data_IF_793731703336
#
_entry.id   IF_793731703336
#
_cell.length_a   1.000
_cell.length_b   1.000
_cell.length_c   1.000
_cell.angle_alpha   90.00
_cell.angle_beta   90.00
_cell.angle_gamma   90.00
#
_symmetry.space_group_name_H-M   'P 1'
#
loop_
_entity.id
_entity.type
_entity.pdbx_description
1 polymer ?
#
# COMPACT_ATOMS: atom_id res chain seq x y z
N UNK A 1 0.15 -27.36 -11.74
CA UNK A 1 1.31 -27.31 -10.73
C UNK A 1 2.14 -26.06 -11.69
N UNK A 2 2.19 -24.84 -11.25
CA UNK A 2 2.92 -24.48 -11.58
C UNK A 2 4.29 -24.12 -11.12
N UNK A 3 5.68 -24.40 -11.76
CA UNK A 3 7.19 -24.09 -10.97
C UNK A 3 7.13 -23.13 -10.25
N UNK A 4 7.92 -22.48 -9.06
CA UNK A 4 8.49 -21.76 -8.69
C UNK A 4 9.79 -21.58 -9.27
N UNK A 5 9.53 -20.94 -10.37
CA UNK A 5 10.97 -20.38 -10.58
C UNK A 5 12.10 -19.69 -9.45
N UNK A 6 13.13 -20.82 -9.35
CA UNK A 6 13.63 -19.72 -8.07
C UNK A 6 14.65 -18.69 -8.98
N UNK A 7 14.04 -17.46 -8.40
CA UNK A 7 14.86 -16.37 -8.86
C UNK A 7 16.02 -15.85 -8.65
N UNK A 8 17.42 -16.12 -8.94
CA UNK A 8 18.27 -16.60 -9.25
C UNK A 8 18.77 -14.82 -8.18
N UNK A 9 19.12 -15.11 -7.06
CA UNK A 9 19.48 -13.97 -6.10
C UNK A 9 18.20 -13.53 -4.74
N UNK A 10 17.52 -14.24 -4.94
CA UNK A 10 16.49 -14.34 -4.17
C UNK A 10 16.64 -15.56 -2.89
N UNK A 11 17.24 -15.63 -1.42
CA UNK A 11 17.59 -16.56 -1.11
C UNK A 11 16.81 -16.35 0.43
N UNK A 12 15.54 -15.29 0.95
CA UNK A 12 14.57 -14.99 1.33
C UNK A 12 13.19 -15.71 1.39
N UNK A 13 12.19 -14.05 1.15
CA UNK A 13 11.41 -13.88 0.54
C UNK A 13 10.94 -13.82 -0.72
N UNK A 14 9.91 -14.17 -1.72
CA UNK A 14 10.20 -14.33 -3.17
C UNK A 14 10.17 -12.67 -3.28
N UNK A 15 10.35 -12.16 -4.59
CA UNK A 15 9.49 -10.77 -5.04
C UNK A 15 8.07 -10.88 -4.68
N UNK A 16 7.40 -11.23 -5.48
CA UNK A 16 5.85 -11.68 -4.74
C UNK A 16 5.53 -11.64 -3.48
N UNK A 17 6.33 -12.36 -2.54
CA UNK A 17 6.35 -12.10 -1.28
C UNK A 17 6.06 -10.94 -0.71
N UNK A 18 7.47 -10.48 -1.36
CA UNK A 18 7.99 -9.10 -1.18
C UNK A 18 6.76 -7.87 -1.51
N UNK A 19 6.49 -8.24 -2.53
CA UNK A 19 5.47 -7.34 -3.30
C UNK A 19 3.94 -7.19 -2.30
N UNK A 20 3.67 -8.33 -2.43
CA UNK A 20 2.41 -8.91 -1.19
C UNK A 20 2.36 -8.25 0.11
N UNK A 21 3.57 -8.15 0.66
CA UNK A 21 3.82 -7.50 2.09
C UNK A 21 3.78 -6.17 2.18
N UNK A 22 4.29 -5.15 1.44
CA UNK A 22 4.19 -4.01 0.30
C UNK A 22 2.49 -3.82 0.46
N UNK A 23 1.73 -4.06 -0.24
CA UNK A 23 0.48 -4.27 -0.85
C UNK A 23 -0.63 -4.19 0.90
N UNK A 24 0.16 -4.98 1.24
CA UNK A 24 -1.06 -5.22 2.47
C UNK A 24 -0.55 -4.43 3.32
N UNK A 25 0.17 -3.58 3.36
CA UNK A 25 0.54 -2.41 4.45
C UNK A 25 -0.12 -1.17 3.64
N UNK A 26 -0.12 -0.90 2.35
CA UNK A 26 -0.82 0.31 1.89
C UNK A 26 -2.00 -0.43 1.69
N UNK A 27 -2.90 -1.38 1.77
CA UNK A 27 -4.21 -1.73 2.27
C UNK A 27 -4.91 -1.16 3.43
N UNK A 28 -3.73 -1.26 4.10
CA UNK A 28 -4.18 -0.96 5.51
C UNK A 28 -3.84 0.78 5.80
N UNK A 29 -2.97 1.44 4.73
CA UNK A 29 -2.92 2.54 5.00
C UNK A 29 -4.04 3.28 4.29
N UNK A 30 -4.78 2.77 3.48
CA UNK A 30 -5.82 3.31 2.43
C UNK A 30 -6.96 2.82 3.18
N UNK A 31 -7.21 1.82 4.28
CA UNK A 31 -8.20 1.37 4.48
C UNK A 31 -8.50 2.45 6.45
N UNK A 32 -7.06 3.05 6.68
CA UNK A 32 -7.48 4.36 7.66
C UNK A 32 -7.71 5.32 6.42
N UNK A 33 -7.60 6.07 5.61
CA UNK A 33 -7.81 6.66 5.23
C UNK A 33 -9.37 6.97 4.97
N UNK A 34 -9.76 5.63 4.11
CA UNK A 34 -11.53 5.55 4.06
C UNK A 34 -12.21 5.68 6.05
N UNK A 35 -11.78 5.24 6.18
CA UNK A 35 -12.57 4.94 7.79
C UNK A 35 -12.62 6.42 8.05
N UNK A 36 -11.31 7.63 8.30
CA UNK A 36 -10.57 8.87 8.93
C UNK A 36 -12.02 9.59 8.42
N UNK A 37 -12.51 9.46 6.59
CA UNK A 37 -13.24 10.39 6.31
C UNK A 37 -14.86 9.76 6.17
N UNK A 38 -14.94 9.14 6.57
CA UNK A 38 -16.30 8.19 7.59
C UNK A 38 -16.24 8.86 8.30
N UNK A 39 -15.46 9.13 9.35
CA UNK A 39 -15.65 9.61 10.86
C UNK A 39 -16.03 11.18 10.86
N UNK A 40 -15.38 12.09 9.83
CA UNK A 40 -15.36 13.21 10.06
C UNK A 40 -16.84 13.67 9.93
N UNK A 41 -17.59 13.23 8.78
CA UNK A 41 -19.02 14.01 8.55
C UNK A 41 -20.10 12.80 9.86
N UNK A 42 -19.95 11.27 9.97
CA UNK A 42 -20.35 10.40 11.34
C UNK A 42 -20.07 10.57 12.56
N UNK A 43 -19.15 10.60 12.77
CA UNK A 43 -18.55 11.06 13.92
C UNK A 43 -17.39 11.43 14.55
N UNK A 44 -17.25 12.56 14.32
CA UNK A 44 -16.33 13.70 14.77
C UNK A 44 -15.32 13.49 16.25
N UNK A 45 -16.04 12.93 16.74
CA UNK A 45 -15.31 12.53 18.20
C UNK A 45 -14.25 11.34 18.22
N UNK A 46 -14.60 10.10 17.15
CA UNK A 46 -13.86 9.31 16.68
C UNK A 46 -12.95 9.61 15.91
N UNK A 47 -13.29 10.23 14.66
CA UNK A 47 -12.07 11.34 14.23
C UNK A 47 -11.00 11.57 14.79
N UNK A 48 -11.37 12.27 15.71
CA UNK A 48 -10.14 12.94 16.70
C UNK A 48 -9.63 12.06 17.55
N UNK A 49 -9.82 11.21 18.36
CA UNK A 49 -9.02 9.91 18.84
C UNK A 49 -8.27 9.14 17.83
N UNK A 50 -8.91 8.91 16.26
CA UNK A 50 -8.12 8.08 15.25
C UNK A 50 -6.93 9.20 15.23
N UNK A 51 -7.18 10.36 14.58
CA UNK A 51 -6.29 11.30 14.64
C UNK A 51 -4.87 11.64 15.46
N UNK A 52 -5.41 11.57 16.53
CA UNK A 52 -4.48 11.61 17.81
C UNK A 52 -3.69 10.60 18.00
N UNK A 53 -4.42 9.74 17.93
CA UNK A 53 -3.85 7.90 17.67
C UNK A 53 -2.76 7.59 16.37
N UNK A 54 -3.17 8.28 15.00
CA UNK A 54 -2.12 8.14 14.35
C UNK A 54 -1.00 9.65 14.37
N UNK A 55 -0.57 10.33 15.40
CA UNK A 55 0.11 11.28 15.05
C UNK A 55 1.18 10.72 16.33
N UNK A 56 0.92 9.82 16.96
CA UNK A 56 1.68 8.61 17.75
C UNK A 56 2.33 7.53 16.94
N UNK A 57 1.70 6.58 15.99
CA UNK A 57 1.50 5.51 15.48
C UNK A 57 1.95 5.84 13.84
N UNK A 58 3.10 5.01 14.02
CA UNK A 58 3.07 4.98 12.32
C UNK A 58 2.42 3.76 11.63
N UNK A 59 2.52 4.91 10.30
CA UNK A 59 1.39 3.18 9.66
C UNK A 59 2.33 2.22 8.83
N UNK A 60 3.55 2.34 8.89
CA UNK A 60 4.76 1.64 7.63
C UNK A 60 4.39 -0.05 8.12
N UNK A 61 3.95 -0.67 9.08
CA UNK A 61 3.94 -1.65 9.94
C UNK A 61 2.10 -1.83 10.12
N UNK A 62 1.15 -2.64 9.13
CA UNK A 62 0.08 -2.23 8.87
C UNK A 62 -0.40 -2.98 10.46
N UNK A 63 0.09 -4.27 10.83
CA UNK A 63 -0.89 -5.32 11.69
C UNK A 63 -0.27 -4.68 12.80
N UNK A 64 1.29 -4.42 13.03
CA UNK A 64 1.42 -3.26 14.05
C UNK A 64 0.71 -2.43 14.88
N UNK A 65 -0.48 -1.24 14.11
CA UNK A 65 -0.56 -0.40 13.83
C UNK A 65 -1.97 -0.99 14.36
N UNK A 66 -2.45 -1.77 13.87
CA UNK A 66 -4.13 -2.63 13.94
C UNK A 66 -4.11 -2.97 15.50
N UNK A 67 -2.61 -3.69 16.22
CA UNK A 67 -2.49 -4.41 17.35
C UNK A 67 -2.44 -3.35 18.37
N UNK A 68 -1.64 -2.39 18.19
CA UNK A 68 -1.41 -1.12 18.87
C UNK A 68 -3.11 -0.52 19.35
N UNK A 69 -3.48 -0.04 18.19
CA UNK A 69 -5.33 0.48 18.52
C UNK A 69 -5.67 -0.36 19.03
N UNK A 70 -5.99 -1.60 18.80
CA UNK A 70 -6.80 -2.46 19.81
C UNK A 70 -6.15 -2.50 21.05
N UNK A 71 -5.16 -1.95 21.63
CA UNK A 71 -4.75 -2.52 22.82
C UNK A 71 -5.29 -0.87 23.83
N UNK A 72 -5.22 0.36 22.72
CA UNK A 72 -5.35 1.57 23.39
C UNK A 72 -6.78 1.81 24.24
N UNK A 73 -7.67 1.11 23.79
CA UNK A 73 -9.08 1.47 24.62
C UNK A 73 -9.98 0.81 23.90
N UNK A 74 -11.00 0.28 24.30
CA UNK A 74 -12.93 -0.21 24.31
C UNK A 74 -12.97 0.21 22.47
N UNK A 75 -12.78 1.52 22.41
CA UNK A 75 -12.96 2.68 21.70
C UNK A 75 -12.24 2.34 20.27
N UNK A 76 -10.87 2.27 20.52
CA UNK A 76 -10.08 2.28 19.61
C UNK A 76 -10.02 0.81 18.90
N UNK A 77 -9.94 -0.49 20.15
CA UNK A 77 -10.86 -1.55 19.56
C UNK A 77 -11.79 -1.44 18.29
N UNK A 78 -12.96 -0.92 18.50
CA UNK A 78 -14.02 -0.66 17.46
C UNK A 78 -13.15 -0.33 16.19
N UNK A 79 -12.61 1.12 16.21
CA UNK A 79 -11.81 1.23 15.09
C UNK A 79 -11.05 0.58 14.37
N UNK A 80 -10.12 0.01 15.53
CA UNK A 80 -9.42 -1.36 14.71
C UNK A 80 -9.75 -2.24 14.08
N UNK A 81 -11.06 -2.78 14.34
CA UNK A 81 -11.91 -4.03 13.80
C UNK A 81 -12.57 -3.21 12.24
N UNK A 82 -13.02 -1.82 12.72
CA UNK A 82 -13.58 -1.17 11.33
C UNK A 82 -12.69 -1.17 10.17
N UNK A 83 -10.97 -0.76 10.65
CA UNK A 83 -9.94 -0.76 9.29
C UNK A 83 -10.09 -2.44 9.23
N UNK A 84 -9.59 -2.90 9.65
CA UNK A 84 -9.97 -4.90 9.69
C UNK A 84 -10.70 -4.79 8.22
N UNK A 85 -12.14 -4.75 9.00
CA UNK A 85 -12.94 -5.00 7.98
C UNK A 85 -13.03 -4.49 6.50
N UNK A 86 -12.49 -2.96 6.85
CA UNK A 86 -12.33 -1.83 5.68
C UNK A 86 -11.45 -2.61 5.07
N UNK A 87 -9.73 -2.43 4.90
CA UNK A 87 -8.94 -3.47 4.38
C UNK A 87 -8.94 -4.71 3.35
N UNK A 88 -9.99 -5.58 4.41
CA UNK A 88 -10.16 -6.63 3.83
C UNK A 88 -11.25 -6.59 2.48
N UNK A 89 -12.17 -5.86 2.58
CA UNK A 89 -13.32 -5.48 1.52
C UNK A 89 -12.83 -4.85 0.61
N UNK A 90 -12.07 -3.33 1.06
CA UNK A 90 -11.08 -3.07 -0.25
C UNK A 90 -10.33 -3.74 -1.29
N UNK A 91 -9.49 -5.04 -0.16
CA UNK A 91 -8.34 -5.57 -1.44
C UNK A 91 -9.24 -6.95 -2.66
N UNK A 92 -10.14 -7.03 -1.39
CA UNK A 92 -11.14 -8.66 -2.04
C UNK A 92 -11.87 -7.97 -3.03
N UNK A 93 -12.12 -6.93 -2.81
CA UNK A 93 -14.09 -6.46 -4.04
C UNK A 93 -13.54 -5.30 -4.54
N UNK A 94 -12.94 -4.04 -4.21
CA UNK A 94 -12.70 -3.05 -4.59
C UNK A 94 -11.34 -2.52 -5.53
N UNK A 95 -10.43 -3.00 -5.12
CA UNK A 95 -8.96 -2.72 -5.74
C UNK A 95 -8.87 -3.80 -6.73
N UNK A 96 -8.61 -3.05 -8.09
CA UNK A 96 -8.56 -3.55 -9.09
C UNK A 96 -7.29 -3.63 -9.77
N UNK A 97 -7.00 -5.13 -9.29
CA UNK A 97 -5.64 -5.76 -9.42
C UNK A 97 -5.64 -6.17 -11.27
N UNK A 98 -6.36 -5.98 -11.93
CA UNK A 98 -6.34 -6.18 -13.21
C UNK A 98 -5.75 -4.54 -14.02
N UNK A 99 -6.25 -3.53 -13.25
CA UNK A 99 -5.89 -2.95 -13.39
C UNK A 99 -4.27 -1.74 -13.02
N UNK A 100 -4.39 -2.60 -11.83
CA UNK A 100 -2.76 -2.58 -10.95
C UNK A 100 -1.43 -2.97 -12.37
N UNK A 101 -2.14 -4.72 -12.45
CA UNK A 101 -1.16 -5.36 -13.45
C UNK A 101 -0.66 -4.54 -14.67
N UNK A 102 -1.70 -3.94 -15.26
CA UNK A 102 -1.96 -3.29 -16.66
C UNK A 102 -0.82 -2.04 -16.61
N UNK A 103 -1.42 -1.22 -15.41
CA UNK A 103 -0.51 -0.07 -15.45
C UNK A 103 0.68 0.00 -14.98
N UNK A 104 1.69 -1.32 -13.67
CA UNK A 104 2.53 -1.72 -13.42
C UNK A 104 3.89 -2.21 -14.66
N UNK A 105 2.82 -2.86 -15.53
CA UNK A 105 3.51 -2.76 -17.26
C UNK A 105 3.40 -1.49 -18.19
N UNK A 106 2.53 -1.33 -18.35
CA UNK A 106 2.75 0.21 -18.60
C UNK A 106 3.82 1.19 -18.49
N UNK A 107 3.80 1.20 -17.09
CA UNK A 107 4.73 2.17 -16.96
C UNK A 107 6.63 1.62 -16.68
N UNK A 108 6.65 0.32 -16.93
CA UNK A 108 7.98 -0.22 -17.40
C UNK A 108 7.93 -0.12 -18.39
N UNK A 109 7.21 -0.27 -19.53
CA UNK A 109 7.67 0.01 -21.08
C UNK A 109 7.78 1.80 -21.44
N UNK A 110 6.97 2.49 -20.70
CA UNK A 110 7.13 4.22 -20.94
C UNK A 110 8.45 4.22 -20.00
N UNK A 111 8.92 4.10 -18.74
CA UNK A 111 9.97 4.47 -18.63
C UNK A 111 11.26 3.82 -19.13
N UNK A 112 11.23 2.67 -19.73
CA UNK A 112 12.51 2.29 -20.61
C UNK A 112 12.29 3.42 -22.42
N UNK A 113 11.29 3.34 -22.54
CA UNK A 113 11.27 4.26 -23.76
C UNK A 113 11.51 5.28 -23.92
N UNK A 114 11.79 5.87 -22.46
CA UNK A 114 11.46 7.61 -21.84
C UNK A 114 13.39 7.32 -21.80
N UNK A 115 13.59 6.70 -21.07
CA UNK A 115 15.21 6.77 -20.97
C UNK A 115 16.46 6.75 -21.88
N UNK A 116 15.70 5.81 -22.66
CA UNK A 116 16.79 5.58 -24.29
C UNK A 116 16.45 6.64 -24.61
N UNK A 117 15.50 7.33 -24.91
CA UNK A 117 14.95 8.26 -25.62
C UNK A 117 16.32 9.38 -25.25
N UNK A 118 16.02 10.10 -23.70
CA UNK A 118 16.93 10.74 -23.23
C UNK A 118 18.63 10.82 -23.24
N UNK A 119 18.38 9.38 -23.55
CA UNK A 119 20.14 9.52 -23.20
C UNK A 119 20.32 9.16 -24.59
N UNK A 120 20.04 9.10 -25.62
CA UNK A 120 20.06 9.35 -27.48
C UNK A 120 20.22 11.18 -27.60
N UNK A 121 19.51 11.75 -26.94
CA UNK A 121 19.85 12.78 -27.09
C UNK A 121 20.40 13.63 -26.15
N UNK A 122 21.24 13.31 -25.15
CA UNK A 122 22.60 13.79 -24.21
C UNK A 122 23.68 12.90 -25.07
N UNK A 123 23.20 12.09 -25.37
CA UNK A 123 25.26 11.97 -26.00
C UNK A 123 25.36 12.33 -27.46
N UNK A 124 24.23 12.44 -28.09
CA UNK A 124 24.22 13.10 -29.81
C UNK A 124 24.48 14.63 -29.24
N UNK A 125 24.48 15.75 -28.40
CA UNK A 125 24.80 16.71 -28.06
C UNK A 125 26.19 16.74 -27.69
N UNK A 126 27.04 16.10 -27.15
CA UNK A 126 28.11 15.89 -26.94
C UNK A 126 29.07 15.70 -27.75
N UNK A 127 28.92 14.67 -29.05
CA UNK A 127 29.51 14.82 -30.29
C UNK A 127 29.88 15.86 -31.52
N UNK A 128 29.21 16.63 -31.21
CA UNK A 128 29.32 17.96 -32.39
C UNK A 128 30.06 18.71 -31.94
#
# INVERSE_FOLDING_TARGET
>A
MRAHTHIAGFGEASPEAKAANNLHNFFTYIAVKIVTAQLESYNPEAYEELMEFLSRHALNNGDKFCADLMRESPRHKSLALRILEVRSAYCKRDFEWDNLKRLASKMVDESNTRLMRDYVLETSHEES
#
